data_IF_093770930204
#
_entry.id   IF_093770930204
#
_cell.length_a   1.000
_cell.length_b   1.000
_cell.length_c   1.000
_cell.angle_alpha   90.00
_cell.angle_beta   90.00
_cell.angle_gamma   90.00
#
_symmetry.space_group_name_H-M   'P 1'
#
loop_
_entity.id
_entity.type
_entity.pdbx_description
1 polymer ?
#
# COMPACT_ATOMS: atom_id res chain seq x y z
N UNK A 1 -0.68 -5.25 -28.58
CA UNK A 1 -0.93 -6.57 -28.15
C UNK A 1 0.48 -7.20 -27.92
N UNK A 2 0.93 -6.65 -26.76
CA UNK A 2 2.46 -7.18 -25.97
C UNK A 2 2.63 -8.20 -25.88
N UNK A 3 3.65 -8.77 -26.96
CA UNK A 3 4.25 -10.18 -26.80
C UNK A 3 5.24 -10.01 -26.24
N UNK A 4 5.43 -11.09 -24.70
CA UNK A 4 6.38 -11.40 -23.52
C UNK A 4 5.92 -10.85 -22.13
N UNK A 5 4.77 -12.22 -22.13
CA UNK A 5 4.91 -11.77 -20.10
C UNK A 5 5.15 -13.39 -19.77
N UNK A 6 6.55 -12.80 -19.88
CA UNK A 6 7.57 -14.10 -19.34
C UNK A 6 8.52 -13.22 -18.19
N UNK A 7 7.85 -13.59 -16.77
CA UNK A 7 9.19 -13.69 -15.49
C UNK A 7 9.40 -12.01 -14.99
N UNK A 8 8.78 -11.00 -14.91
CA UNK A 8 8.94 -9.69 -14.78
C UNK A 8 8.34 -10.04 -12.91
N UNK A 9 7.85 -10.42 -12.52
CA UNK A 9 7.03 -10.40 -11.34
C UNK A 9 7.49 -11.36 -10.06
N UNK A 10 7.74 -12.20 -10.35
CA UNK A 10 8.74 -13.50 -9.40
C UNK A 10 9.78 -12.46 -8.58
N UNK A 11 10.97 -12.11 -9.45
CA UNK A 11 11.93 -11.81 -8.92
C UNK A 11 11.91 -10.39 -8.15
N UNK A 12 11.02 -10.04 -7.93
CA UNK A 12 11.21 -8.98 -6.77
C UNK A 12 10.37 -9.22 -5.43
N UNK A 13 9.59 -10.27 -5.80
CA UNK A 13 8.86 -10.47 -4.10
C UNK A 13 10.00 -11.39 -3.40
N UNK A 14 10.62 -12.38 -3.79
CA UNK A 14 12.03 -12.89 -3.04
C UNK A 14 12.75 -12.26 -2.60
N UNK A 15 12.80 -10.56 -3.06
CA UNK A 15 13.79 -9.65 -2.39
C UNK A 15 13.53 -9.63 -0.91
N UNK A 16 11.79 -9.99 -0.59
CA UNK A 16 11.04 -9.22 0.94
C UNK A 16 11.10 -10.59 1.34
N UNK A 17 11.54 -10.61 3.02
CA UNK A 17 11.02 -11.38 4.21
C UNK A 17 10.17 -10.56 4.80
N UNK A 18 9.34 -11.90 5.21
CA UNK A 18 8.71 -11.00 7.18
C UNK A 18 9.68 -10.19 7.97
N UNK A 19 8.99 -9.74 8.25
CA UNK A 19 9.87 -8.67 9.83
C UNK A 19 8.76 -8.85 11.27
N UNK A 20 9.34 -8.95 12.01
CA UNK A 20 8.91 -8.86 13.21
C UNK A 20 9.32 -7.65 14.31
N UNK A 21 10.25 -6.62 13.27
CA UNK A 21 10.46 -5.43 14.29
C UNK A 21 9.89 -4.06 13.54
N UNK A 22 9.03 -3.23 13.68
CA UNK A 22 8.85 -2.27 12.70
C UNK A 22 8.96 -0.93 13.41
N UNK A 23 9.47 0.16 12.16
CA UNK A 23 9.52 1.77 12.80
C UNK A 23 8.32 2.03 11.89
N UNK A 24 7.78 3.43 12.15
CA UNK A 24 7.31 4.07 10.93
C UNK A 24 8.30 4.74 9.92
N UNK A 25 8.42 4.72 8.67
CA UNK A 25 8.81 4.82 8.14
C UNK A 25 7.64 5.86 6.50
N UNK A 26 7.77 6.90 5.76
CA UNK A 26 6.88 6.88 4.69
C UNK A 26 8.24 7.57 4.02
N UNK A 27 8.42 7.06 2.56
CA UNK A 27 8.93 6.83 1.32
C UNK A 27 8.05 7.24 0.05
N UNK A 28 8.54 8.83 -0.55
CA UNK A 28 7.84 8.99 -1.42
C UNK A 28 8.48 9.50 -2.52
N UNK A 29 8.87 8.98 -3.31
CA UNK A 29 9.76 9.86 -4.86
C UNK A 29 9.05 11.17 -5.25
N UNK A 30 9.93 11.99 -5.69
CA UNK A 30 9.11 13.14 -6.19
C UNK A 30 8.54 13.27 -6.97
N UNK A 31 7.95 11.98 -7.87
CA UNK A 31 7.19 11.42 -9.09
C UNK A 31 5.80 11.26 -8.56
N UNK A 32 5.78 10.67 -7.37
CA UNK A 32 4.40 10.90 -6.18
C UNK A 32 3.22 11.70 -6.49
N UNK A 33 2.16 11.41 -6.48
CA UNK A 33 1.13 12.77 -6.68
C UNK A 33 -0.02 12.01 -5.72
N UNK A 34 -0.23 12.81 -4.63
CA UNK A 34 -1.06 11.82 -3.68
C UNK A 34 -1.94 12.89 -3.45
N UNK A 35 -3.60 12.86 -3.01
CA UNK A 35 -4.55 13.62 -2.74
C UNK A 35 -5.28 12.80 -1.24
N UNK A 36 -5.47 14.01 -0.68
CA UNK A 36 -6.34 12.99 0.46
C UNK A 36 -7.65 13.81 0.92
N UNK A 37 -8.36 12.92 0.99
CA UNK A 37 -9.82 13.80 1.70
C UNK A 37 -10.06 13.13 3.23
N UNK A 38 -10.68 13.86 3.66
CA UNK A 38 -11.23 14.21 5.07
C UNK A 38 -12.82 14.38 5.27
N UNK A 39 -12.86 14.32 6.40
CA UNK A 39 -14.20 14.73 6.98
C UNK A 39 -14.81 16.15 6.57
N UNK A 40 -13.83 16.91 6.33
CA UNK A 40 -14.06 18.20 5.78
C UNK A 40 -14.57 18.42 4.45
N UNK A 41 -13.74 17.05 3.39
CA UNK A 41 -14.04 17.26 2.02
C UNK A 41 -15.43 16.28 1.35
N UNK A 42 -15.62 15.11 2.57
CA UNK A 42 -16.55 14.07 2.48
C UNK A 42 -17.27 13.96 4.00
N UNK A 43 -18.29 14.74 4.56
CA UNK A 43 -18.81 14.46 5.52
C UNK A 43 -19.50 12.84 6.30
N UNK A 44 -19.92 12.30 5.54
CA UNK A 44 -20.30 10.98 5.41
C UNK A 44 -18.94 10.07 6.37
N UNK A 45 -17.72 10.40 5.84
CA UNK A 45 -16.49 9.87 6.63
C UNK A 45 -16.82 9.93 8.60
N UNK A 46 -17.73 10.67 8.84
CA UNK A 46 -17.74 10.44 10.09
C UNK A 46 -18.63 9.81 10.66
N UNK A 47 -19.86 9.58 9.74
CA UNK A 47 -20.82 8.30 10.10
C UNK A 47 -19.93 6.95 10.54
N UNK A 48 -19.06 6.64 9.17
CA UNK A 48 -18.65 5.41 8.96
C UNK A 48 -16.83 5.40 10.03
N UNK A 49 -16.59 6.25 10.49
CA UNK A 49 -15.69 6.45 11.14
C UNK A 49 -14.29 6.30 10.56
N UNK A 50 -14.30 6.08 9.05
CA UNK A 50 -13.62 6.91 8.23
C UNK A 50 -12.24 7.85 8.81
N UNK A 51 -11.29 7.94 9.67
CA UNK A 51 -10.50 9.38 9.73
C UNK A 51 -10.21 9.90 8.58
N UNK A 52 -9.66 9.23 7.72
CA UNK A 52 -9.13 9.63 6.65
C UNK A 52 -9.32 9.11 5.06
N UNK A 53 -8.92 9.10 3.80
CA UNK A 53 -9.07 8.57 2.51
C UNK A 53 -8.11 9.08 1.87
N UNK A 54 -7.55 8.30 0.69
CA UNK A 54 -6.46 8.96 -0.02
C UNK A 54 -6.78 8.18 -1.50
N UNK A 55 -6.36 9.11 -2.98
CA UNK A 55 -5.77 8.70 -4.04
C UNK A 55 -4.33 9.12 -4.25
N UNK A 56 -3.88 7.80 -4.61
CA UNK A 56 -1.99 8.34 -5.02
C UNK A 56 -1.64 7.43 -6.11
N UNK A 57 -1.09 8.46 -6.73
CA UNK A 57 -0.51 8.00 -8.15
C UNK A 57 1.03 7.40 -7.50
N UNK A 58 1.37 6.35 -7.55
CA UNK A 58 2.68 5.91 -6.53
C UNK A 58 3.50 5.25 -7.71
N UNK A 59 4.48 6.61 -8.14
CA UNK A 59 5.57 6.27 -9.28
C UNK A 59 6.75 6.49 -8.63
N UNK A 60 7.72 5.13 -9.68
CA UNK A 60 9.05 4.37 -9.16
C UNK A 60 9.30 4.25 -8.05
N UNK A 61 9.20 4.67 -6.67
CA UNK A 61 9.92 4.37 -5.60
C UNK A 61 9.02 4.77 -4.40
N UNK A 62 7.66 4.49 -3.76
CA UNK A 62 7.09 4.56 -2.88
C UNK A 62 7.34 3.21 -1.50
N UNK A 63 7.37 3.65 -0.55
CA UNK A 63 6.83 2.78 0.62
C UNK A 63 6.54 3.58 1.83
N UNK A 64 5.54 3.31 3.15
CA UNK A 64 5.18 3.03 3.88
C UNK A 64 5.24 1.64 4.89
N UNK A 65 5.99 2.18 6.22
CA UNK A 65 6.01 1.09 6.97
C UNK A 65 5.32 1.50 8.60
N UNK A 66 4.15 0.98 8.95
CA UNK A 66 3.89 1.65 10.59
C UNK A 66 4.07 0.24 11.26
N UNK A 67 4.57 1.21 12.31
CA UNK A 67 4.77 -0.11 14.04
C UNK A 67 3.68 0.32 14.80
N UNK A 68 3.23 -0.21 15.20
CA UNK A 68 1.70 -0.46 16.05
C UNK A 68 0.57 0.24 15.45
N UNK A 69 -0.51 -0.77 15.12
CA UNK A 69 -1.48 0.42 14.68
C UNK A 69 -2.80 0.93 15.11
N UNK A 70 -2.76 1.89 15.50
CA UNK A 70 -3.96 2.30 15.80
C UNK A 70 -5.46 2.74 15.14
N UNK A 71 -5.00 2.74 13.72
CA UNK A 71 -5.83 3.30 12.35
C UNK A 71 -5.59 1.97 11.30
N UNK A 72 -6.93 1.33 11.07
CA UNK A 72 -6.93 0.19 9.87
C UNK A 72 -7.01 0.88 8.59
N UNK A 73 -5.81 0.49 7.64
CA UNK A 73 -5.53 1.22 6.54
C UNK A 73 -6.64 0.00 5.79
N UNK A 74 -7.25 0.38 4.63
CA UNK A 74 -7.93 -0.41 3.41
C UNK A 74 -6.84 0.25 2.25
N UNK A 75 -6.55 -0.62 1.58
CA UNK A 75 -5.62 -0.49 0.17
C UNK A 75 -6.01 -0.96 -0.95
N UNK A 76 -6.40 -0.33 -1.96
CA UNK A 76 -6.79 -0.63 -3.18
C UNK A 76 -6.36 -0.04 -4.63
N UNK A 77 -5.68 -1.05 -5.14
CA UNK A 77 -5.01 -0.51 -6.28
C UNK A 77 -5.71 -0.71 -7.73
N UNK A 78 -5.95 0.74 -8.62
CA UNK A 78 -6.44 0.39 -9.47
C UNK A 78 -5.66 -0.10 -11.08
N UNK A 79 -4.78 0.20 -11.19
CA UNK A 79 -3.30 -0.29 -11.73
C UNK A 79 -1.79 -0.11 -11.33
N UNK A 80 -1.23 -0.93 -11.74
CA UNK A 80 0.30 -1.32 -10.90
C UNK A 80 -0.01 -2.38 -10.16
N UNK A 81 0.94 -2.57 -8.87
CA UNK A 81 0.92 -3.30 -8.14
C UNK A 81 1.96 -3.03 -6.67
N UNK A 82 1.60 -3.89 -6.08
CA UNK A 82 2.54 -3.86 -4.49
C UNK A 82 3.44 -4.75 -4.08
N UNK A 83 4.03 -4.67 -2.87
CA UNK A 83 4.12 -5.90 -1.75
C UNK A 83 3.77 -5.15 -0.53
N UNK A 84 2.86 -5.85 0.18
CA UNK A 84 2.34 -6.40 1.56
C UNK A 84 3.52 -7.13 2.58
N UNK A 85 4.05 -6.72 3.20
CA UNK A 85 4.80 -7.72 4.30
C UNK A 85 3.67 -7.17 5.56
N UNK A 86 3.59 -8.53 6.15
CA UNK A 86 3.36 -8.48 7.41
C UNK A 86 4.35 -9.43 8.45
N UNK A 87 3.83 -9.84 9.68
CA UNK A 87 4.56 -10.77 10.16
C UNK A 87 4.84 -11.96 10.19
N UNK A 88 4.06 -12.18 9.39
CA UNK A 88 3.49 -13.76 8.87
C UNK A 88 4.02 -13.92 7.29
N UNK A 89 3.29 -13.00 6.52
CA UNK A 89 3.82 -13.17 5.33
C UNK A 89 4.25 -12.22 4.21
N UNK A 90 4.43 -12.43 3.06
CA UNK A 90 4.62 -11.30 2.40
C UNK A 90 3.78 -11.77 1.09
N UNK A 91 2.90 -10.38 0.73
CA UNK A 91 1.25 -10.82 -0.04
C UNK A 91 1.99 -9.89 -1.56
N UNK A 92 1.55 -10.20 -2.87
CA UNK A 92 1.62 -9.67 -4.01
C UNK A 92 0.39 -8.60 -3.71
N UNK A 93 0.50 -7.11 -4.04
CA UNK A 93 -1.05 -6.59 -4.31
C UNK A 93 -1.09 -6.52 -5.78
N UNK A 94 -1.79 -7.38 -6.72
CA UNK A 94 -2.42 -7.18 -7.96
C UNK A 94 -3.37 -6.29 -8.46
N UNK A 95 -3.47 -5.64 -8.81
CA UNK A 95 -4.74 -4.46 -9.60
C UNK A 95 -5.98 -4.87 -9.01
N UNK A 96 -6.90 -4.28 -8.56
CA UNK A 96 -8.38 -4.72 -8.49
C UNK A 96 -8.02 -5.82 -6.74
N UNK A 97 -7.50 -6.02 -6.36
CA UNK A 97 -7.40 -6.49 -5.04
C UNK A 97 -7.39 -5.53 -3.88
N UNK A 98 -8.10 -5.85 -3.22
CA UNK A 98 -8.83 -5.23 -1.68
C UNK A 98 -7.75 -5.94 -0.31
N UNK A 99 -7.31 -5.20 0.25
CA UNK A 99 -6.55 -5.57 1.36
C UNK A 99 -6.61 -4.76 2.90
N UNK A 100 -7.22 -5.45 3.28
CA UNK A 100 -7.48 -4.40 4.62
C UNK A 100 -6.32 -4.69 5.53
N UNK A 101 -5.54 -4.07 5.62
CA UNK A 101 -3.92 -3.91 7.12
C UNK A 101 -4.37 -3.51 8.40
N UNK A 102 -4.72 -4.90 8.98
CA UNK A 102 -5.38 -4.79 9.95
C UNK A 102 -3.79 -4.80 11.15
N UNK A 103 -2.68 -4.80 10.63
CA UNK A 103 -1.38 -4.91 11.37
C UNK A 103 -0.16 -4.09 11.02
N UNK A 104 0.68 -4.01 11.55
CA UNK A 104 2.20 -3.67 11.07
C UNK A 104 2.63 -4.05 10.39
N UNK A 105 2.54 -3.37 9.16
CA UNK A 105 2.85 -3.92 7.75
C UNK A 105 3.60 -3.01 6.83
N UNK A 106 4.55 -3.38 5.97
CA UNK A 106 5.36 -2.45 5.04
C UNK A 106 4.32 -2.45 3.81
N UNK A 107 3.90 -1.75 2.67
CA UNK A 107 3.45 -1.06 1.30
C UNK A 107 4.58 -1.00 0.73
N UNK A 108 4.84 -1.75 -0.78
CA UNK A 108 5.80 -0.82 -1.81
C UNK A 108 4.98 -1.10 -2.98
N UNK A 109 5.57 0.31 -3.54
CA UNK A 109 4.73 0.27 -5.64
C UNK A 109 5.81 -0.30 -6.10
N UNK A 110 5.06 -1.11 -6.79
CA UNK A 110 5.99 -1.30 -8.44
C UNK A 110 5.20 -0.93 -9.46
#
# INVERSE_FOLDING_TARGET
MFKNRQNLCKSVIEQFSSKNEWVDEVHLSELCEERFLSASDVPEFSSEDIFMSGMANLIDSYHVERGGVDVHTILFTIEGGGILITETEVTAIEPTLWLCCQQTARFVSK
#
